data_IF_797051860899
#
_entry.id   IF_797051860899
#
_cell.length_a   1.000
_cell.length_b   1.000
_cell.length_c   1.000
_cell.angle_alpha   90.00
_cell.angle_beta   90.00
_cell.angle_gamma   90.00
#
_symmetry.space_group_name_H-M   'P 1'
#
loop_
_entity.id
_entity.type
_entity.pdbx_description
1 polymer ?
#
# COMPACT_ATOMS: atom_id res chain seq x y z
N UNK A 1 4.86 8.00 2.89
CA UNK A 1 5.05 7.16 3.90
C UNK A 1 5.25 7.65 5.06
N UNK A 2 4.96 9.80 5.64
CA UNK A 2 4.54 10.06 6.70
C UNK A 2 3.19 10.21 7.03
N UNK A 3 1.87 9.46 5.73
CA UNK A 3 0.43 9.51 6.14
C UNK A 3 0.49 8.13 5.68
N UNK A 4 1.40 7.08 6.03
CA UNK A 4 1.05 5.65 5.79
C UNK A 4 0.33 5.50 7.90
N UNK A 5 -1.20 5.46 7.95
CA UNK A 5 -1.41 4.76 8.88
C UNK A 5 -0.76 3.33 9.53
N UNK A 6 0.22 3.11 10.10
CA UNK A 6 0.42 2.66 11.33
C UNK A 6 -0.59 2.10 12.36
N UNK A 7 -0.91 1.11 12.54
CA UNK A 7 -1.33 0.70 13.84
C UNK A 7 -0.41 0.74 15.01
N UNK A 8 -1.23 1.31 16.06
CA UNK A 8 -0.35 2.06 17.17
C UNK A 8 0.32 0.34 17.84
N UNK A 9 -0.37 -0.68 17.76
CA UNK A 9 0.46 -1.67 18.12
C UNK A 9 1.23 -2.65 17.53
N UNK A 10 1.60 -2.35 16.21
CA UNK A 10 2.38 -2.55 15.12
C UNK A 10 3.48 -2.51 15.78
N UNK A 11 4.17 -3.73 16.02
CA UNK A 11 5.69 -4.23 16.86
C UNK A 11 6.80 -3.72 15.83
N UNK A 12 6.74 -2.31 15.18
CA UNK A 12 7.80 -2.03 13.84
C UNK A 12 7.06 -0.42 14.28
N UNK A 13 8.31 0.39 13.95
CA UNK A 13 8.31 1.93 13.20
C UNK A 13 9.06 1.84 11.85
N UNK A 14 8.39 2.98 11.21
CA UNK A 14 9.04 3.39 9.82
C UNK A 14 10.04 4.28 10.11
N UNK A 15 11.00 3.88 10.06
CA UNK A 15 12.41 5.14 9.53
C UNK A 15 12.74 4.86 8.55
N UNK A 16 13.84 6.58 7.92
CA UNK A 16 14.45 6.41 6.66
C UNK A 16 16.09 5.39 6.83
N UNK A 17 15.95 4.76 6.03
CA UNK A 17 17.05 3.61 5.50
C UNK A 17 17.66 4.45 4.33
N UNK A 18 19.18 4.31 4.37
CA UNK A 18 20.57 5.07 3.56
C UNK A 18 20.04 4.55 2.23
N UNK A 19 20.06 5.25 1.35
CA UNK A 19 20.10 4.55 0.03
C UNK A 19 18.51 4.03 -0.33
N UNK A 20 17.41 3.45 0.57
CA UNK A 20 16.25 2.45 0.21
C UNK A 20 15.26 2.91 0.47
N UNK A 21 14.97 4.56 1.22
CA UNK A 21 13.72 5.25 1.36
C UNK A 21 13.39 5.00 2.73
N UNK A 22 12.24 4.39 3.07
CA UNK A 22 11.70 3.99 4.46
C UNK A 22 11.81 2.62 4.42
N UNK A 23 12.21 1.99 5.69
CA UNK A 23 11.97 1.06 6.10
C UNK A 23 11.61 0.78 7.52
N UNK A 24 10.76 -0.24 7.62
CA UNK A 24 10.31 -0.69 8.96
C UNK A 24 11.11 -1.55 10.12
N UNK A 25 11.47 -1.21 11.24
CA UNK A 25 12.63 -1.54 12.07
C UNK A 25 11.08 -1.71 13.50
N UNK A 26 11.79 -3.64 13.54
CA UNK A 26 11.31 -3.68 15.16
C UNK A 26 11.59 -3.10 16.30
N UNK A 27 10.31 -2.77 16.90
CA UNK A 27 10.27 -2.09 17.76
C UNK A 27 10.79 -2.54 19.43
N UNK A 28 10.08 -4.24 19.74
CA UNK A 28 10.01 -5.79 20.50
C UNK A 28 10.93 -6.43 19.75
N UNK A 29 11.04 -7.64 20.71
CA UNK A 29 11.03 -8.76 19.85
C UNK A 29 9.96 -9.14 19.71
N UNK A 30 9.76 -9.98 18.30
CA UNK A 30 8.70 -10.45 18.00
C UNK A 30 8.61 -12.15 17.34
N UNK A 31 7.73 -12.83 18.40
CA UNK A 31 7.53 -14.51 18.48
C UNK A 31 7.53 -14.62 17.15
N UNK A 32 7.65 -16.13 16.99
CA UNK A 32 8.19 -16.69 15.79
C UNK A 32 6.16 -17.13 15.54
N UNK A 33 5.78 -16.55 14.25
CA UNK A 33 4.72 -16.59 13.56
C UNK A 33 3.38 -15.65 13.96
N UNK A 34 4.23 -14.75 14.90
CA UNK A 34 3.52 -13.57 14.92
C UNK A 34 3.29 -12.45 14.13
N UNK A 35 1.38 -12.35 13.85
CA UNK A 35 1.55 -11.22 12.79
C UNK A 35 2.39 -10.42 13.03
N UNK A 36 2.37 -9.32 12.14
CA UNK A 36 3.47 -7.73 12.50
C UNK A 36 2.39 -6.84 11.87
N UNK A 37 1.50 -7.22 11.07
CA UNK A 37 0.98 -6.13 10.35
C UNK A 37 -0.16 -6.95 9.50
N UNK A 38 -1.81 -6.40 9.71
CA UNK A 38 -2.66 -7.07 8.83
C UNK A 38 -3.18 -5.51 8.18
N UNK A 39 -3.24 -5.78 6.33
CA UNK A 39 -3.54 -4.85 5.52
C UNK A 39 -5.17 -5.39 5.14
N UNK A 40 -5.94 -4.40 5.28
CA UNK A 40 -7.22 -4.00 4.74
C UNK A 40 -7.19 -3.64 3.27
N UNK A 41 -7.33 -4.56 2.32
CA UNK A 41 -7.37 -4.12 0.92
C UNK A 41 -8.57 -2.46 0.58
N UNK A 42 -7.93 -2.02 -0.10
CA UNK A 42 -8.76 -0.69 -0.37
C UNK A 42 -10.36 -1.16 -1.13
N UNK A 43 -9.51 -1.77 -2.06
CA UNK A 43 -11.06 -2.63 -3.26
C UNK A 43 -10.56 -3.71 -3.76
N UNK A 44 -11.56 -4.62 -4.67
CA UNK A 44 -10.89 -5.44 -5.83
C UNK A 44 -11.55 -5.59 -6.85
N UNK A 45 -10.71 -5.18 -7.92
CA UNK A 45 -11.27 -5.50 -9.44
C UNK A 45 -11.27 -7.33 -9.74
N UNK A 46 -12.42 -7.86 -9.81
CA UNK A 46 -12.35 -9.18 -10.24
C UNK A 46 -12.06 -9.28 -12.09
N UNK A 47 -11.36 -8.61 -12.34
CA UNK A 47 -11.04 -8.65 -13.84
C UNK A 47 -9.38 -9.62 -13.87
N UNK A 48 -9.19 -10.01 -14.99
CA UNK A 48 -7.55 -10.19 -15.26
C UNK A 48 -6.70 -9.14 -15.36
N UNK A 49 -5.62 -9.21 -15.03
CA UNK A 49 -4.50 -8.52 -14.90
C UNK A 49 -4.75 -7.65 -16.10
N UNK A 50 -4.67 -8.21 -17.44
CA UNK A 50 -4.50 -8.16 -18.84
C UNK A 50 -6.23 -7.34 -19.18
N UNK A 51 -6.90 -7.51 -18.67
CA UNK A 51 -8.16 -6.71 -18.71
C UNK A 51 -8.94 -5.75 -17.88
N UNK A 52 -7.26 -5.36 -16.64
CA UNK A 52 -7.81 -4.08 -15.76
C UNK A 52 -7.49 -2.69 -16.79
N UNK A 53 -8.61 -2.10 -16.84
CA UNK A 53 -8.49 -1.03 -17.59
C UNK A 53 -8.40 0.46 -16.85
N UNK A 54 -8.12 1.44 -17.07
CA UNK A 54 -7.77 2.63 -15.98
C UNK A 54 -8.98 2.96 -15.69
N UNK A 55 -10.40 2.65 -16.65
CA UNK A 55 -11.44 3.46 -15.91
C UNK A 55 -12.33 2.51 -14.81
N UNK A 56 -11.76 1.23 -14.58
CA UNK A 56 -12.27 0.29 -13.86
C UNK A 56 -11.55 0.33 -12.13
N UNK A 57 -10.01 0.76 -11.88
CA UNK A 57 -9.50 1.34 -11.42
C UNK A 57 -10.24 2.86 -10.56
N UNK A 58 -10.36 3.43 -12.06
CA UNK A 58 -11.02 5.21 -11.48
C UNK A 58 -12.62 4.32 -10.91
N UNK A 59 -13.45 3.83 -11.67
CA UNK A 59 -14.57 3.66 -10.48
C UNK A 59 -14.28 2.99 -9.64
N UNK A 60 -13.80 1.78 -9.08
CA UNK A 60 -13.15 0.94 -7.99
C UNK A 60 -12.60 2.63 -6.96
N UNK A 61 -11.58 3.17 -7.27
CA UNK A 61 -11.45 4.66 -6.63
C UNK A 61 -12.67 5.59 -6.09
N UNK A 62 -13.72 5.50 -7.47
CA UNK A 62 -14.94 6.21 -6.76
C UNK A 62 -15.64 5.92 -5.79
N UNK A 63 -16.07 4.65 -5.61
CA UNK A 63 -16.86 4.05 -4.79
C UNK A 63 -16.07 3.85 -3.25
N UNK A 64 -14.50 4.20 -3.01
CA UNK A 64 -14.55 4.58 -1.62
C UNK A 64 -14.86 5.61 -0.65
N UNK A 65 -14.79 5.16 0.52
CA UNK A 65 -14.79 6.12 1.26
C UNK A 65 -13.73 7.54 1.65
N UNK A 66 -13.83 8.48 1.88
CA UNK A 66 -13.02 9.47 1.78
C UNK A 66 -11.65 9.11 2.26
N UNK A 67 -11.74 8.64 3.67
CA UNK A 67 -10.32 8.13 4.32
C UNK A 67 -9.61 6.62 3.15
N UNK A 68 -10.42 6.32 2.70
CA UNK A 68 -9.82 5.64 1.75
C UNK A 68 -9.01 5.80 0.65
N UNK A 69 -9.81 6.69 0.01
CA UNK A 69 -9.19 7.50 -1.22
C UNK A 69 -8.08 8.38 -0.30
N UNK A 70 -8.12 8.41 0.00
CA UNK A 70 -6.96 9.28 0.93
C UNK A 70 -5.86 8.38 1.08
N UNK A 71 -6.21 7.07 1.50
CA UNK A 71 -5.39 5.93 1.66
C UNK A 71 -4.59 5.54 0.49
N UNK A 72 -5.34 5.19 -0.85
CA UNK A 72 -5.28 5.56 -1.94
C UNK A 72 -4.14 6.41 -2.98
N UNK A 73 -4.88 7.53 -2.36
CA UNK A 73 -3.50 8.75 -3.07
C UNK A 73 -2.19 8.24 -2.50
N UNK A 74 -1.86 7.99 -1.29
CA UNK A 74 -0.82 7.64 -0.81
C UNK A 74 0.21 6.45 -0.93
N UNK A 75 -0.37 5.74 -1.93
CA UNK A 75 0.34 5.16 -2.53
C UNK A 75 1.45 5.51 -3.36
N UNK A 76 2.59 5.15 -3.51
CA UNK A 76 3.53 5.89 -4.44
C UNK A 76 4.53 4.58 -4.71
N UNK A 77 5.01 5.02 -6.18
CA UNK A 77 6.34 4.74 -6.29
C UNK A 77 7.09 4.39 -5.74
N UNK A 78 7.85 3.12 -5.18
CA UNK A 78 9.12 3.34 -4.16
C UNK A 78 9.49 4.40 -4.15
N UNK A 79 9.70 5.77 -3.32
CA UNK A 79 10.34 6.27 -3.06
C UNK A 79 11.05 7.19 -4.53
N UNK A 80 10.43 7.57 -5.18
CA UNK A 80 10.32 8.59 -6.59
C UNK A 80 9.77 9.37 -7.10
N UNK A 81 8.65 9.24 -7.73
CA UNK A 81 7.73 9.34 -8.16
C UNK A 81 5.99 9.34 -7.74
N UNK A 82 5.21 9.98 -7.99
CA UNK A 82 3.81 10.12 -8.34
C UNK A 82 3.50 9.04 -9.13
N UNK A 83 2.53 7.51 -9.49
CA UNK A 83 2.12 7.12 -10.15
C UNK A 83 1.41 8.08 -11.16
N UNK A 84 2.21 8.36 -12.56
CA UNK A 84 1.62 8.49 -13.56
C UNK A 84 0.33 8.53 -14.10
N UNK A 85 -0.11 7.14 -14.02
CA UNK A 85 -1.18 6.59 -14.04
C UNK A 85 -2.08 5.58 -13.32
N UNK A 86 -3.01 5.45 -13.01
CA UNK A 86 -3.99 5.02 -11.72
C UNK A 86 -3.46 3.63 -11.84
N UNK A 87 -3.38 3.03 -13.04
CA UNK A 87 -3.52 1.14 -13.00
C UNK A 87 -1.87 0.87 -12.76
N UNK A 88 -0.57 2.11 -12.85
CA UNK A 88 0.82 1.60 -12.36
C UNK A 88 0.34 1.17 -10.41
N UNK A 89 -0.49 1.53 -9.80
CA UNK A 89 -0.90 1.72 -8.25
C UNK A 89 -1.24 0.41 -7.77
N UNK A 90 -1.88 -0.24 -9.15
CA UNK A 90 -2.70 -1.60 -8.46
C UNK A 90 -1.61 -2.76 -9.61
N UNK A 91 -1.26 -2.44 -10.40
CA UNK A 91 0.32 -3.08 -10.76
C UNK A 91 1.27 -3.85 -9.83
N UNK A 92 1.93 -2.98 -8.66
CA UNK A 92 2.65 -3.49 -8.12
C UNK A 92 2.08 -4.15 -6.67
N UNK A 93 1.06 -3.58 -6.27
CA UNK A 93 0.44 -4.60 -5.50
C UNK A 93 0.37 -6.14 -5.32
N UNK A 94 0.39 -6.43 -6.81
CA UNK A 94 -0.14 -7.83 -7.04
C UNK A 94 1.10 -8.50 -8.19
N UNK A 95 2.62 -8.36 -7.22
CA UNK A 95 3.46 -9.19 -7.54
C UNK A 95 3.55 -10.58 -6.73
N UNK A 96 2.80 -11.62 -6.90
CA UNK A 96 2.94 -13.35 -6.20
C UNK A 96 4.62 -13.41 -6.55
N UNK A 97 5.17 -13.71 -4.77
CA UNK A 97 6.30 -14.14 -4.46
C UNK A 97 6.09 -15.74 -4.58
#
# INVERSE_FOLDING_TARGET
YRSLQVPSDAPFELKPSPGKGWSAFATRRIERRATILRQKLLFVIRKSHEEIMEEDVWTAFQQLVPTDKQQFLCLHENASKSFTHMTQACAESFRPH
#
